data_IF_781187267000
#
_entry.id   IF_781187267000
#
_cell.length_a   1.000
_cell.length_b   1.000
_cell.length_c   1.000
_cell.angle_alpha   90.00
_cell.angle_beta   90.00
_cell.angle_gamma   90.00
#
_symmetry.space_group_name_H-M   'P 1'
#
loop_
_entity.id
_entity.type
_entity.pdbx_description
1 polymer ?
#
# COMPACT_ATOMS: atom_id res chain seq x y z
N UNK A 1 7.48 7.35 16.68
CA UNK A 1 7.33 5.93 15.87
C UNK A 1 8.51 6.33 15.34
N UNK A 2 8.76 7.14 13.99
CA UNK A 2 10.13 5.97 13.30
C UNK A 2 11.53 7.47 13.49
N UNK A 3 11.21 6.93 14.56
CA UNK A 3 13.38 7.56 15.74
C UNK A 3 14.19 6.76 14.93
N UNK A 4 14.02 6.03 14.25
CA UNK A 4 15.32 5.44 13.93
C UNK A 4 15.09 5.18 12.76
N UNK A 5 14.83 5.43 12.03
CA UNK A 5 14.96 6.35 10.26
C UNK A 5 15.73 7.75 10.54
N UNK A 6 16.47 7.42 10.09
CA UNK A 6 17.69 8.37 9.54
C UNK A 6 16.79 9.75 8.47
N UNK A 7 16.82 10.93 8.81
CA UNK A 7 16.17 11.87 7.81
C UNK A 7 16.41 11.91 6.42
N UNK A 8 18.07 11.42 6.40
CA UNK A 8 18.24 11.61 4.88
C UNK A 8 17.62 10.42 4.47
N UNK A 9 17.25 8.85 4.76
CA UNK A 9 16.66 7.65 4.51
C UNK A 9 14.50 8.29 4.30
N UNK A 10 14.40 9.01 5.07
CA UNK A 10 13.05 9.67 5.21
C UNK A 10 13.01 10.36 3.98
N UNK A 11 13.48 11.15 3.39
CA UNK A 11 13.51 11.54 2.18
C UNK A 11 13.68 10.40 0.93
N UNK A 12 14.50 9.97 1.64
CA UNK A 12 14.25 8.89 0.30
C UNK A 12 13.27 8.18 0.05
N UNK A 13 13.07 7.85 0.77
CA UNK A 13 11.05 7.03 1.08
C UNK A 13 9.96 7.85 0.87
N UNK A 14 10.24 9.13 0.78
CA UNK A 14 9.33 9.93 0.24
C UNK A 14 9.17 10.35 -0.82
N UNK A 15 10.51 10.54 -1.90
CA UNK A 15 10.29 10.00 -2.79
C UNK A 15 9.99 9.29 -3.66
N UNK A 16 10.28 7.81 -3.28
CA UNK A 16 9.84 6.56 -3.74
C UNK A 16 8.35 6.34 -2.94
N UNK A 17 7.40 7.02 -1.85
CA UNK A 17 6.33 6.91 -2.01
C UNK A 17 5.06 7.83 -3.30
N UNK A 18 6.03 8.80 -3.41
CA UNK A 18 5.57 9.45 -4.75
C UNK A 18 5.66 9.00 -6.05
N UNK A 19 6.65 8.31 -6.21
CA UNK A 19 7.39 7.63 -7.77
C UNK A 19 6.24 6.32 -7.66
N UNK A 20 6.28 5.84 -6.15
CA UNK A 20 5.23 4.48 -6.42
C UNK A 20 3.87 4.64 -6.82
N UNK A 21 2.92 5.85 -6.29
CA UNK A 21 2.22 6.10 -6.72
C UNK A 21 1.87 6.40 -8.09
N UNK A 22 3.11 6.87 -9.08
CA UNK A 22 3.23 7.06 -9.96
C UNK A 22 3.26 5.56 -11.14
N UNK A 23 3.33 4.78 -10.10
CA UNK A 23 3.88 3.85 -11.11
C UNK A 23 2.80 2.60 -10.70
N UNK A 24 1.70 3.10 -10.22
CA UNK A 24 0.54 1.98 -10.55
C UNK A 24 -0.42 3.01 -10.80
N UNK A 25 -0.22 4.25 -11.17
CA UNK A 25 -0.88 4.78 -11.98
C UNK A 25 -0.99 4.75 -13.39
N UNK A 26 -2.15 4.61 -14.47
CA UNK A 26 -1.48 5.16 -15.73
C UNK A 26 -2.53 6.00 -16.72
N UNK A 27 -3.09 6.79 -15.92
CA UNK A 27 -3.88 8.30 -15.73
C UNK A 27 -3.36 9.31 -17.00
N UNK A 28 -1.85 9.57 -16.50
CA UNK A 28 -0.91 10.45 -16.79
C UNK A 28 0.09 9.86 -18.22
N UNK A 29 -0.05 8.10 -17.81
CA UNK A 29 0.94 8.02 -19.06
C UNK A 29 0.07 7.79 -20.39
N UNK A 30 -1.22 7.03 -20.39
CA UNK A 30 -2.15 7.06 -21.46
C UNK A 30 -2.66 8.62 -22.35
N UNK A 31 -2.58 9.74 -21.78
CA UNK A 31 -2.78 10.80 -22.15
C UNK A 31 -1.56 11.33 -23.06
N UNK A 32 -2.22 12.23 -24.33
CA UNK A 32 -1.64 12.73 -25.73
C UNK A 32 -0.36 13.81 -25.00
N UNK A 33 0.78 14.09 -24.91
CA UNK A 33 1.91 14.58 -24.59
C UNK A 33 1.30 16.31 -24.69
N UNK A 34 0.84 17.05 -25.50
CA UNK A 34 0.53 18.10 -25.41
C UNK A 34 -0.49 18.78 -23.99
N UNK A 35 -1.71 17.41 -23.39
CA UNK A 35 -2.27 17.45 -22.64
C UNK A 35 -1.61 17.46 -21.20
N UNK A 36 -0.81 16.33 -21.26
CA UNK A 36 0.25 16.21 -20.06
C UNK A 36 0.99 17.34 -20.02
N UNK A 37 1.52 17.53 -20.86
CA UNK A 37 2.54 19.23 -21.04
C UNK A 37 1.54 20.36 -20.24
N UNK A 38 0.38 20.58 -20.66
CA UNK A 38 -0.61 21.47 -20.23
C UNK A 38 -0.87 21.45 -18.63
N UNK A 39 -0.99 19.95 -18.50
CA UNK A 39 -1.66 19.49 -16.94
C UNK A 39 -0.21 19.50 -15.73
N UNK A 40 0.61 19.56 -16.28
CA UNK A 40 2.08 19.93 -15.37
C UNK A 40 2.79 20.94 -15.56
N UNK A 41 2.25 22.02 -16.26
CA UNK A 41 2.60 23.29 -16.37
C UNK A 41 3.43 24.29 -15.22
N UNK A 42 4.41 24.37 -14.94
CA UNK A 42 4.72 24.83 -13.48
C UNK A 42 4.78 23.83 -12.21
N UNK A 43 4.78 22.70 -12.58
CA UNK A 43 5.18 21.46 -11.91
C UNK A 43 6.68 21.06 -11.90
N UNK A 44 7.39 21.24 -12.90
CA UNK A 44 8.82 20.92 -13.19
C UNK A 44 9.59 20.51 -11.89
N UNK A 45 9.73 21.23 -11.05
CA UNK A 45 10.50 20.98 -9.80
C UNK A 45 10.00 19.71 -9.16
N UNK A 46 8.57 19.51 -9.04
CA UNK A 46 8.26 18.24 -8.05
C UNK A 46 8.24 16.84 -8.22
N UNK A 47 7.95 16.11 -7.43
CA UNK A 47 8.68 14.88 -7.71
C UNK A 47 7.34 13.99 -8.72
N UNK A 48 6.33 14.25 -8.15
CA UNK A 48 5.80 13.63 -9.19
C UNK A 48 5.64 13.78 -10.78
N UNK A 49 6.19 14.72 -11.28
CA UNK A 49 6.22 15.66 -12.72
C UNK A 49 7.54 15.18 -13.03
N UNK A 50 8.57 14.59 -12.13
CA UNK A 50 9.91 13.87 -12.61
C UNK A 50 9.77 12.31 -12.30
N UNK A 51 8.68 11.95 -11.91
CA UNK A 51 8.15 10.48 -11.71
C UNK A 51 7.24 9.88 -13.21
N UNK A 52 6.29 11.00 -13.16
CA UNK A 52 5.69 10.71 -14.84
C UNK A 52 6.77 10.83 -16.15
N UNK A 53 7.52 12.08 -15.83
CA UNK A 53 8.47 12.20 -16.95
C UNK A 53 9.00 11.15 -17.71
N UNK A 54 9.55 9.69 -16.24
CA UNK A 54 10.15 8.91 -16.45
C UNK A 54 9.89 7.68 -17.07
N UNK A 55 8.44 7.89 -15.98
CA UNK A 55 7.35 6.73 -16.81
C UNK A 55 6.66 6.53 -17.87
N UNK A 56 6.54 8.12 -18.74
CA UNK A 56 6.43 8.08 -19.89
C UNK A 56 7.54 7.75 -20.88
N UNK A 57 9.03 8.29 -20.65
CA UNK A 57 10.07 8.08 -21.39
C UNK A 57 10.58 6.65 -21.57
N UNK A 58 10.06 5.55 -20.37
CA UNK A 58 10.67 4.22 -20.27
C UNK A 58 9.39 3.27 -20.18
N UNK A 59 8.18 3.61 -20.17
CA UNK A 59 7.16 2.47 -20.36
C UNK A 59 6.55 2.07 -18.38
N UNK A 60 5.44 1.97 -19.11
CA UNK A 60 4.67 1.68 -17.87
C UNK A 60 5.93 0.48 -17.17
N UNK A 61 5.82 -0.56 -17.88
CA UNK A 61 5.94 -1.96 -17.00
C UNK A 61 7.61 -1.79 -16.44
N UNK A 62 8.48 -0.93 -17.36
CA UNK A 62 9.76 -0.72 -17.02
C UNK A 62 9.87 -0.02 -15.60
N UNK A 63 9.29 1.16 -15.75
CA UNK A 63 9.70 2.16 -14.35
C UNK A 63 8.28 1.05 -13.46
N UNK A 64 7.40 0.58 -13.35
CA UNK A 64 6.84 -0.33 -12.37
C UNK A 64 7.49 -1.00 -11.76
N UNK A 65 8.64 -1.91 -12.60
CA UNK A 65 9.74 -3.03 -12.54
C UNK A 65 11.24 -2.38 -11.81
N UNK A 66 11.00 -1.08 -11.79
CA UNK A 66 12.18 -0.04 -11.22
C UNK A 66 11.66 0.13 -9.84
N UNK A 67 10.29 0.25 -9.74
CA UNK A 67 9.68 0.53 -8.03
C UNK A 67 9.38 -0.14 -7.37
N UNK A 68 9.32 -1.29 -8.06
CA UNK A 68 8.70 -2.66 -7.40
C UNK A 68 10.14 -3.41 -6.60
N UNK A 69 11.54 -3.18 -7.72
CA UNK A 69 12.59 -3.53 -7.23
C UNK A 69 12.66 -3.09 -5.76
N UNK A 70 12.98 -1.56 -5.81
CA UNK A 70 13.35 -0.66 -4.70
C UNK A 70 12.66 -0.77 -3.38
N UNK A 71 11.08 -0.89 -3.43
CA UNK A 71 10.33 -1.82 -2.64
C UNK A 71 10.50 -2.83 -2.01
N UNK A 72 10.96 -4.25 -3.08
CA UNK A 72 11.48 -5.66 -2.79
C UNK A 72 13.15 -5.00 -1.75
N UNK A 73 13.55 -4.23 -2.00
CA UNK A 73 14.78 -4.10 -1.60
C UNK A 73 15.05 -3.88 0.04
N UNK A 74 13.80 -2.89 0.30
CA UNK A 74 13.86 -2.47 1.90
C UNK A 74 13.41 -3.61 3.04
N UNK A 75 14.41 -3.51 3.89
CA UNK A 75 14.75 -4.74 4.67
C UNK A 75 14.24 -4.63 6.18
N UNK A 76 13.39 -3.21 6.42
CA UNK A 76 13.52 -2.68 7.57
C UNK A 76 11.79 -2.62 7.63
N UNK A 77 11.12 -3.13 9.10
CA UNK A 77 9.81 -2.95 8.68
C UNK A 77 9.05 -1.76 9.09
N UNK A 78 10.12 -0.63 9.77
CA UNK A 78 9.81 0.48 9.58
C UNK A 78 9.38 0.84 8.48
N UNK A 79 10.35 1.12 7.76
CA UNK A 79 10.22 1.66 6.85
C UNK A 79 9.33 1.21 5.33
N UNK A 80 8.74 0.14 5.28
CA UNK A 80 7.62 -0.33 4.71
C UNK A 80 5.94 -0.33 5.38
N UNK A 81 5.91 0.46 6.95
CA UNK A 81 5.40 1.58 7.47
C UNK A 81 4.98 2.65 7.11
N UNK A 82 6.46 3.02 7.15
CA UNK A 82 6.38 4.48 6.71
C UNK A 82 5.82 4.63 5.07
N UNK A 83 6.07 4.07 4.30
CA UNK A 83 5.43 3.90 2.91
C UNK A 83 4.00 4.20 2.91
N UNK A 84 3.45 3.26 3.93
CA UNK A 84 1.59 3.22 3.84
C UNK A 84 0.97 4.11 5.01
N UNK A 85 1.72 4.31 5.78
CA UNK A 85 1.76 5.33 6.59
C UNK A 85 1.24 6.94 6.59
N UNK A 86 -0.18 7.18 6.98
CA UNK A 86 -0.60 8.38 5.49
C UNK A 86 -1.00 8.12 4.29
N UNK A 87 -0.78 6.88 3.64
CA UNK A 87 -1.11 6.56 2.43
C UNK A 87 -2.30 6.87 2.01
N UNK A 88 -2.64 7.76 0.76
CA UNK A 88 -4.35 7.97 0.28
C UNK A 88 -4.35 6.73 -0.52
N UNK A 89 -5.24 5.77 0.26
CA UNK A 89 -5.74 4.47 -0.26
C UNK A 89 -6.70 4.83 -1.34
N UNK A 90 -6.89 5.66 -1.95
CA UNK A 90 -7.39 6.28 -3.26
C UNK A 90 -6.82 6.44 -4.46
N UNK A 91 -5.30 6.71 -4.40
CA UNK A 91 -4.61 6.30 -5.21
C UNK A 91 -4.37 4.77 -5.61
N UNK A 92 -5.20 3.90 -5.09
CA UNK A 92 -4.82 2.63 -6.02
C UNK A 92 -4.03 2.01 -4.90
N UNK A 93 -4.31 0.38 -5.22
CA UNK A 93 -3.61 -0.59 -4.81
C UNK A 93 -2.73 -1.13 -5.20
N UNK A 94 -1.63 -0.50 -5.87
CA UNK A 94 -0.34 -1.02 -6.77
C UNK A 94 0.55 -0.91 -5.67
N UNK A 95 1.18 -0.02 -5.08
CA UNK A 95 1.46 0.16 -3.85
C UNK A 95 1.67 -0.06 -2.54
N UNK A 96 0.24 -0.30 -2.36
CA UNK A 96 0.07 -1.45 -1.21
C UNK A 96 0.19 -2.60 -1.77
N UNK A 97 0.01 -3.15 -2.32
CA UNK A 97 0.67 -4.90 -2.64
C UNK A 97 1.86 -5.34 -2.82
N UNK A 98 2.74 -4.15 -3.21
CA UNK A 98 3.83 -4.12 -3.28
C UNK A 98 4.92 -4.19 -1.92
N UNK A 99 4.20 -3.19 -1.05
CA UNK A 99 4.96 -3.53 0.71
C UNK A 99 4.24 -4.75 1.01
N UNK A 100 2.71 -4.96 0.86
CA UNK A 100 2.07 -6.08 1.77
C UNK A 100 3.19 -7.30 0.98
N UNK A 101 3.81 -7.46 -0.30
CA UNK A 101 4.24 -8.85 -0.54
C UNK A 101 5.73 -8.82 -0.26
N UNK A 102 6.23 -7.54 0.38
CA UNK A 102 7.54 -7.35 1.11
C UNK A 102 8.11 -8.49 2.08
N UNK A 103 8.78 -9.31 2.46
CA UNK A 103 8.99 -10.61 3.41
C UNK A 103 8.92 -10.00 4.89
N UNK A 104 9.79 -8.56 4.76
CA UNK A 104 9.57 -7.17 5.93
C UNK A 104 8.57 -6.33 6.13
N UNK A 105 7.81 -7.23 5.75
CA UNK A 105 6.20 -6.36 5.82
C UNK A 105 5.41 -6.72 7.00
N UNK A 106 5.57 -6.38 8.01
CA UNK A 106 4.94 -6.60 9.32
C UNK A 106 3.66 -6.53 9.51
N UNK A 107 3.27 -7.77 10.83
CA UNK A 107 1.45 -7.90 10.82
C UNK A 107 0.97 -6.71 11.10
N UNK A 108 1.53 -5.41 11.63
CA UNK A 108 1.17 -4.77 12.25
C UNK A 108 0.73 -3.23 11.04
N UNK A 109 1.74 -3.15 10.26
CA UNK A 109 1.27 -2.46 8.85
C UNK A 109 0.37 -3.36 8.09
N UNK A 110 0.37 -4.48 8.09
CA UNK A 110 -0.68 -5.31 7.14
C UNK A 110 -2.01 -4.85 8.05
N UNK A 111 -2.21 -4.85 9.30
CA UNK A 111 -3.53 -4.37 10.08
C UNK A 111 -3.93 -3.14 10.05
N UNK A 112 -3.12 -2.07 9.63
CA UNK A 112 -3.30 -0.59 9.92
C UNK A 112 -3.93 -0.55 8.38
N UNK A 113 -3.19 -1.15 7.46
CA UNK A 113 -3.76 -1.35 5.60
C UNK A 113 -5.47 -2.11 5.92
N UNK A 114 -5.36 -2.97 6.48
CA UNK A 114 -6.47 -3.76 6.64
C UNK A 114 -7.83 -3.07 7.11
N UNK A 115 -7.63 -2.51 8.14
CA UNK A 115 -8.60 -1.34 8.66
C UNK A 115 -8.83 -0.45 7.80
N UNK A 116 -7.98 0.60 7.41
CA UNK A 116 -8.15 1.83 6.64
C UNK A 116 -8.50 1.21 5.19
N UNK A 117 -8.92 0.12 4.94
CA UNK A 117 -9.58 -0.64 4.12
C UNK A 117 -10.82 -0.70 4.36
N UNK A 118 -11.48 -0.70 4.90
CA UNK A 118 -12.74 -0.95 5.81
C UNK A 118 -14.03 -2.12 5.22
N UNK A 119 -13.22 -3.51 6.11
CA UNK A 119 -13.69 -4.67 6.06
C UNK A 119 -14.73 -5.09 5.98
N UNK A 120 -14.78 -4.43 7.33
CA UNK A 120 -16.25 -4.23 7.58
C UNK A 120 -17.79 -3.69 6.60
N UNK A 121 -17.12 -2.91 6.00
CA UNK A 121 -18.13 -3.20 4.62
C UNK A 121 -18.07 -3.94 3.90
N UNK A 122 -17.40 -4.91 3.61
CA UNK A 122 -17.56 -5.87 2.65
C UNK A 122 -18.44 -7.21 3.24
N UNK A 123 -17.85 -7.29 4.84
CA UNK A 123 -18.55 -8.28 4.94
C UNK A 123 -19.72 -7.97 5.53
N UNK A 124 -20.48 -6.68 5.90
CA UNK A 124 -21.59 -6.21 6.35
C UNK A 124 -22.74 -6.30 4.54
N UNK A 125 -22.39 -5.97 3.24
CA UNK A 125 -23.05 -5.89 2.71
C UNK A 125 -22.69 -7.07 1.61
N UNK A 126 -21.92 -7.87 1.39
CA UNK A 126 -21.82 -9.51 0.71
C UNK A 126 -21.77 -10.52 1.61
N UNK A 127 -20.95 -9.97 3.13
CA UNK A 127 -20.93 -11.41 3.73
C UNK A 127 -19.55 -12.09 3.82
N UNK A 128 -18.47 -11.82 2.73
CA UNK A 128 -17.37 -11.98 2.31
C UNK A 128 -16.75 -11.23 1.55
N UNK A 129 -15.52 -11.57 1.28
CA UNK A 129 -14.47 -10.87 0.06
C UNK A 129 -14.61 -11.25 -1.29
N UNK A 130 -15.16 -12.67 -1.65
CA UNK A 130 -15.19 -13.13 -2.55
C UNK A 130 -16.24 -12.66 -3.84
N UNK A 131 -17.21 -12.26 -3.12
CA UNK A 131 -18.24 -12.28 -4.08
C UNK A 131 -19.24 -10.72 -4.30
N UNK A 132 -17.95 -9.72 -4.01
CA UNK A 132 -18.14 -8.90 -4.22
C UNK A 132 -18.27 -8.27 -6.03
N UNK A 133 -19.49 -7.54 -6.40
CA UNK A 133 -19.60 -7.70 -7.58
C UNK A 133 -18.74 -6.30 -8.62
N UNK A 134 -18.75 -6.52 -9.98
CA UNK A 134 -17.72 -5.75 -10.53
C UNK A 134 -18.35 -4.57 -10.66
N UNK A 135 -19.50 -4.29 -10.29
CA UNK A 135 -20.10 -2.80 -10.26
C UNK A 135 -19.69 -2.10 -9.32
N UNK A 136 -18.93 -2.75 -8.17
CA UNK A 136 -18.68 -1.81 -7.15
C UNK A 136 -16.90 -1.13 -6.98
N UNK A 137 -17.47 0.02 -6.94
CA UNK A 137 -16.02 0.98 -6.87
C UNK A 137 -14.84 0.49 -6.50
N UNK A 138 -14.89 -0.53 -5.22
CA UNK A 138 -14.19 -0.89 -4.32
C UNK A 138 -13.53 -1.72 -4.57
N UNK A 139 -14.22 -2.82 -5.49
CA UNK A 139 -13.74 -4.23 -5.38
C UNK A 139 -11.89 -4.48 -5.76
N UNK A 140 -11.42 -3.54 -5.92
CA UNK A 140 -9.79 -4.05 -6.36
C UNK A 140 -9.49 -4.11 -4.51
N UNK A 141 -9.85 -3.44 -3.43
CA UNK A 141 -9.65 -3.39 -2.32
C UNK A 141 -9.89 -4.88 -1.39
N UNK A 142 -10.85 -5.17 -1.73
CA UNK A 142 -11.77 -6.65 -1.62
C UNK A 142 -10.05 -7.85 -1.76
N UNK A 143 -9.38 -7.88 -3.25
CA UNK A 143 -8.31 -8.31 -3.18
C UNK A 143 -7.53 -8.18 -2.42
N UNK A 144 -6.95 -6.92 -1.93
CA UNK A 144 -6.19 -6.80 -0.94
C UNK A 144 -6.19 -7.35 0.31
N UNK A 145 -7.69 -6.99 0.80
CA UNK A 145 -7.94 -7.79 2.14
C UNK A 145 -7.76 -9.62 2.27
N UNK A 146 -8.05 -9.85 0.97
CA UNK A 146 -8.10 -11.23 0.86
C UNK A 146 -6.81 -11.83 1.17
N UNK A 147 -5.83 -10.90 0.18
CA UNK A 147 -4.06 -11.35 0.26
C UNK A 147 -3.84 -11.24 1.60
N UNK A 148 -4.45 -10.05 2.26
CA UNK A 148 -3.65 -10.05 4.24
C UNK A 148 -4.21 -11.68 4.76
N UNK A 149 -5.39 -11.51 4.56
CA UNK A 149 -5.84 -13.09 5.54
C UNK A 149 -5.33 -13.79 5.02
N UNK A 150 -4.91 -14.30 3.60
CA UNK A 150 -4.08 -15.24 3.25
C UNK A 150 -3.04 -15.03 3.51
N UNK A 151 -1.78 -14.24 3.52
CA UNK A 151 -1.09 -14.19 4.21
C UNK A 151 -0.62 -14.28 5.65
N UNK A 152 -1.66 -14.01 6.51
CA UNK A 152 -1.55 -14.01 7.74
C UNK A 152 -1.81 -15.49 8.22
N UNK A 153 -2.93 -15.95 7.43
CA UNK A 153 -3.16 -17.51 7.71
C UNK A 153 -1.60 -18.13 7.58
N UNK A 154 -1.09 -17.66 6.53
CA UNK A 154 0.07 -18.29 5.98
C UNK A 154 1.49 -17.92 7.23
N UNK A 155 1.34 -17.10 8.13
CA UNK A 155 2.34 -16.59 9.24
C UNK A 155 3.46 -16.07 7.84
N UNK A 156 3.16 -15.45 7.20
CA UNK A 156 3.63 -14.70 6.26
C UNK A 156 4.40 -13.81 6.47
N UNK A 157 4.35 -12.90 7.52
CA UNK A 157 4.52 -11.54 7.93
C UNK A 157 5.26 -11.17 9.12
N UNK A 158 5.92 -10.48 8.90
CA UNK A 158 6.90 -10.13 10.39
C UNK A 158 6.17 -10.04 11.29
N UNK A 159 7.14 -9.93 12.84
CA UNK A 159 6.74 -9.54 13.42
C UNK A 159 7.80 -8.99 14.69
N UNK A 160 8.13 -7.68 13.89
CA UNK A 160 9.41 -7.00 14.52
C UNK A 160 9.15 -5.64 15.29
N UNK A 161 7.78 -4.94 14.92
CA UNK A 161 7.41 -3.68 15.05
C UNK A 161 6.52 -3.97 16.16
N UNK A 162 6.84 -3.28 17.09
CA UNK A 162 6.36 -2.67 18.74
C UNK A 162 4.99 -2.50 18.39
N UNK A 163 4.00 -2.27 19.75
CA UNK A 163 2.69 -1.74 19.88
C UNK A 163 2.50 -0.52 19.37
N UNK A 164 3.46 0.39 19.32
CA UNK A 164 3.52 1.58 18.96
C UNK A 164 2.77 1.73 17.44
N UNK A 165 3.24 1.09 16.66
CA UNK A 165 2.64 1.39 15.18
C UNK A 165 1.78 0.57 14.90
N UNK A 166 0.94 0.10 15.84
CA UNK A 166 -0.52 -0.20 15.52
C UNK A 166 -1.83 0.84 15.34
N UNK A 167 -2.17 1.13 14.41
CA UNK A 167 -3.25 2.01 13.87
C UNK A 167 -4.38 2.44 14.80
N UNK A 168 -4.55 3.71 15.19
CA UNK A 168 -5.40 3.70 16.18
C UNK A 168 -7.10 3.14 15.29
N UNK A 169 -7.06 3.06 14.60
CA UNK A 169 -8.44 2.59 13.39
C UNK A 169 -8.49 0.95 14.03
N UNK A 170 -7.16 0.12 14.25
CA UNK A 170 -7.37 -1.35 14.50
C UNK A 170 -8.09 -1.60 15.42
N UNK A 171 -9.49 -2.02 15.71
CA UNK A 171 -9.98 -2.30 16.71
C UNK A 171 -9.07 -3.85 17.83
N UNK A 172 -9.66 -3.42 19.00
CA UNK A 172 -8.58 -4.67 20.44
C UNK A 172 -8.92 -5.68 20.05
N UNK A 173 -9.74 -5.99 19.74
CA UNK A 173 -11.08 -7.38 20.04
C UNK A 173 -11.31 -7.59 17.96
N UNK A 174 -11.36 -9.24 17.82
CA UNK A 174 -12.34 -9.53 16.55
C UNK A 174 -13.42 -9.30 16.80
N UNK A 175 -14.18 -8.14 16.25
CA UNK A 175 -15.72 -8.10 16.26
C UNK A 175 -16.30 -9.30 15.60
N UNK A 176 -15.56 -9.68 14.21
CA UNK A 176 -15.90 -10.73 13.50
C UNK A 176 -15.85 -11.28 13.29
N UNK A 177 -16.11 -12.77 14.37
CA UNK A 177 -15.46 -13.72 14.48
C UNK A 177 -16.17 -14.85 13.66
N UNK A 178 -15.48 -15.63 13.13
CA UNK A 178 -15.95 -16.72 11.96
C UNK A 178 -15.91 -15.71 10.48
N UNK A 179 -15.54 -14.59 10.51
CA UNK A 179 -15.49 -14.03 9.38
C UNK A 179 -13.60 -13.39 9.05
N UNK A 180 -13.16 -12.65 9.45
CA UNK A 180 -11.92 -12.51 10.08
C UNK A 180 -11.03 -13.35 10.35
N UNK A 181 -10.16 -13.50 10.36
CA UNK A 181 -8.91 -14.44 10.69
C UNK A 181 -8.36 -13.90 12.27
N UNK A 182 -8.69 -14.74 13.41
CA UNK A 182 -8.22 -14.37 14.21
C UNK A 182 -6.54 -14.36 14.58
N UNK A 183 -5.94 -14.86 13.87
CA UNK A 183 -4.49 -15.16 13.60
C UNK A 183 -4.05 -13.28 12.79
N UNK A 184 -4.62 -12.38 12.41
CA UNK A 184 -4.67 -11.36 12.31
C UNK A 184 -5.18 -10.40 13.42
N UNK A 185 -5.44 -10.77 14.44
CA UNK A 185 -5.14 -9.82 15.67
C UNK A 185 -3.96 -11.06 17.15
N UNK A 186 -3.52 -11.87 16.68
CA UNK A 186 -2.52 -12.23 17.42
C UNK A 186 -1.12 -11.73 17.66
N UNK A 187 -1.01 -11.20 18.40
CA UNK A 187 0.67 -10.86 18.65
C UNK A 187 1.27 -11.92 18.71
N UNK A 188 1.55 -12.19 17.75
CA UNK A 188 2.59 -13.55 17.37
C UNK A 188 3.39 -13.75 18.15
N UNK A 189 3.63 -15.12 18.75
CA UNK A 189 4.05 -15.65 19.49
C UNK A 189 5.47 -16.32 19.75
#
# INVERSE_FOLDING_TARGET
MYENVSEQRKQELNILKVWAECAGDTYYYSMPQSRFDKNMEGCEEEEYFKAYSRQRKIGLEEFANEISSQIASIQHSEELHYLLDGYNYDNGNWTVMQCLSNPCCDIRTARMVYWLMSPDYYYAQYGDLEHVPESDINIKNSKVLKFIEGKTLSQGFAHGLSSEYEDAEVPKTNEYIEKIPDALFADGN
#
